data_IF_059127747241
#
_entry.id   IF_059127747241
#
_cell.length_a   1.000
_cell.length_b   1.000
_cell.length_c   1.000
_cell.angle_alpha   90.00
_cell.angle_beta   90.00
_cell.angle_gamma   90.00
#
_symmetry.space_group_name_H-M   'P 1'
#
loop_
_entity.id
_entity.type
_entity.pdbx_description
1 polymer ?
#
# COMPACT_ATOMS: atom_id res chain seq x y z
N UNK A 1 16.75 14.92 -18.29
CA UNK A 1 15.42 14.31 -18.68
C UNK A 1 15.38 13.03 -18.10
N UNK A 2 15.22 12.22 -17.68
CA UNK A 2 15.33 10.62 -17.40
C UNK A 2 14.05 9.93 -18.12
N UNK A 3 14.11 9.52 -19.01
CA UNK A 3 12.81 8.24 -19.57
C UNK A 3 12.71 7.43 -18.58
N UNK A 4 11.98 6.84 -18.28
CA UNK A 4 12.12 5.27 -17.42
C UNK A 4 10.80 4.89 -18.39
N UNK A 5 11.25 3.53 -18.34
CA UNK A 5 10.76 2.73 -19.75
C UNK A 5 9.29 2.52 -19.61
N UNK A 6 8.36 1.90 -19.86
CA UNK A 6 7.37 1.58 -19.58
C UNK A 6 7.42 0.14 -19.10
N UNK A 7 7.01 -0.02 -17.71
CA UNK A 7 7.32 -1.44 -16.94
C UNK A 7 6.84 -2.46 -18.29
N UNK A 8 7.19 -3.21 -18.52
CA UNK A 8 6.87 -4.08 -19.57
C UNK A 8 5.77 -5.51 -18.86
N UNK A 9 4.81 -5.00 -20.07
CA UNK A 9 3.44 -5.41 -19.74
C UNK A 9 3.86 -7.35 -20.07
N UNK A 10 3.81 -7.51 -18.64
CA UNK A 10 3.84 -9.44 -18.56
C UNK A 10 2.22 -9.50 -19.25
N UNK A 11 2.43 -11.13 -19.88
CA UNK A 11 0.83 -11.15 -20.46
C UNK A 11 0.45 -12.07 -19.16
N UNK A 12 -0.74 -11.46 -19.24
CA UNK A 12 -1.92 -11.83 -18.04
C UNK A 12 -1.84 -13.65 -18.30
N UNK A 13 -1.22 -14.15 -17.50
CA UNK A 13 -1.42 -16.21 -18.00
C UNK A 13 -2.54 -15.24 -16.74
N UNK A 14 -3.80 -16.36 -16.64
CA UNK A 14 -4.98 -16.47 -15.99
C UNK A 14 -4.61 -16.81 -14.64
N UNK A 15 -3.81 -16.39 -13.69
CA UNK A 15 -3.15 -17.02 -12.83
C UNK A 15 -4.36 -17.86 -11.89
N UNK A 16 -3.84 -18.47 -10.70
CA UNK A 16 -4.39 -19.18 -10.06
C UNK A 16 -5.72 -18.29 -9.59
N UNK A 17 -6.91 -18.84 -8.75
CA UNK A 17 -7.92 -18.39 -8.09
C UNK A 17 -7.00 -17.02 -6.87
N UNK A 18 -6.01 -16.93 -6.59
CA UNK A 18 -5.72 -15.73 -5.50
C UNK A 18 -5.21 -14.44 -6.45
N UNK A 19 -4.49 -14.79 -7.19
CA UNK A 19 -4.42 -13.71 -8.42
C UNK A 19 -5.42 -12.66 -8.48
N UNK A 20 -6.80 -13.31 -9.38
CA UNK A 20 -7.80 -12.86 -9.47
C UNK A 20 -8.58 -12.21 -8.37
N UNK A 21 -8.41 -12.98 -6.87
CA UNK A 21 -8.64 -12.02 -6.20
C UNK A 21 -7.99 -10.70 -5.43
N UNK A 22 -6.68 -10.72 -5.66
CA UNK A 22 -5.58 -9.67 -5.46
C UNK A 22 -5.68 -8.43 -6.26
N UNK A 23 -6.21 -8.80 -7.68
CA UNK A 23 -6.22 -7.75 -8.77
C UNK A 23 -7.73 -7.09 -8.86
N UNK A 24 -8.64 -7.65 -8.44
CA UNK A 24 -9.90 -7.22 -7.79
C UNK A 24 -10.11 -5.79 -6.98
N UNK A 25 -9.44 -6.59 -5.97
CA UNK A 25 -9.31 -5.64 -4.70
C UNK A 25 -8.68 -4.48 -4.80
N UNK A 26 -7.33 -4.62 -5.30
CA UNK A 26 -6.79 -3.27 -6.07
C UNK A 26 -7.37 -2.42 -6.75
N UNK A 27 -8.25 -3.03 -7.85
CA UNK A 27 -9.37 -2.34 -8.95
C UNK A 27 -10.33 -1.80 -7.41
N UNK A 28 -10.98 -2.60 -6.36
CA UNK A 28 -11.68 -1.75 -5.78
C UNK A 28 -10.81 -0.41 -4.69
N UNK A 29 -9.62 -1.06 -4.17
CA UNK A 29 -8.81 -0.23 -3.84
C UNK A 29 -9.05 1.29 -4.61
N UNK A 30 -8.67 1.41 -5.97
CA UNK A 30 -8.49 2.10 -6.60
C UNK A 30 -9.60 3.38 -6.69
N UNK A 31 -10.68 2.47 -6.63
CA UNK A 31 -12.51 3.16 -6.82
C UNK A 31 -12.62 3.84 -6.02
N UNK A 32 -12.09 3.31 -4.83
CA UNK A 32 -12.70 3.90 -3.36
C UNK A 32 -12.07 5.29 -3.12
N UNK A 33 -10.66 5.40 -3.87
CA UNK A 33 -9.78 6.55 -3.43
C UNK A 33 -9.95 7.28 -4.61
N UNK A 34 -10.64 7.01 -5.66
CA UNK A 34 -10.61 7.92 -7.03
C UNK A 34 -11.56 9.01 -6.47
N UNK A 35 -10.57 10.22 -6.92
CA UNK A 35 -11.72 11.38 -6.70
C UNK A 35 -12.24 11.79 -8.17
N UNK A 36 -11.88 11.10 -9.19
CA UNK A 36 -12.80 11.87 -10.33
C UNK A 36 -12.75 10.54 -11.17
N UNK A 37 -13.84 10.33 -12.05
CA UNK A 37 -14.33 9.38 -12.78
C UNK A 37 -13.69 8.64 -13.53
N UNK A 38 -12.97 7.39 -13.57
CA UNK A 38 -12.31 6.29 -13.83
C UNK A 38 -12.95 5.47 -14.89
N UNK A 39 -12.41 5.32 -16.23
CA UNK A 39 -12.94 4.22 -16.86
C UNK A 39 -12.37 2.84 -16.41
N UNK A 40 -13.10 1.95 -17.06
CA UNK A 40 -11.91 0.32 -16.64
C UNK A 40 -11.11 0.27 -17.72
N UNK A 41 -10.62 0.88 -18.46
CA UNK A 41 -9.36 0.57 -19.23
C UNK A 41 -8.39 2.01 -17.95
N UNK A 42 -8.81 2.65 -17.38
CA UNK A 42 -7.62 3.32 -16.96
C UNK A 42 -7.69 2.62 -15.53
N UNK A 43 -8.37 1.87 -14.99
CA UNK A 43 -8.25 1.12 -13.69
C UNK A 43 -7.46 0.12 -14.23
N UNK A 44 -7.57 -0.58 -15.64
CA UNK A 44 -6.61 -1.69 -16.30
C UNK A 44 -5.30 -1.67 -16.31
N UNK A 45 -5.31 -0.04 -17.04
CA UNK A 45 -3.59 0.20 -17.16
C UNK A 45 -3.06 0.59 -15.75
N UNK A 46 -3.62 1.36 -14.71
CA UNK A 46 -3.92 1.55 -13.01
C UNK A 46 -2.63 -0.27 -12.76
N UNK A 47 -3.10 -1.29 -13.08
CA UNK A 47 -3.16 -2.33 -12.47
C UNK A 47 -1.82 -3.35 -13.38
N UNK A 48 -1.52 -2.40 -14.32
CA UNK A 48 -0.71 -3.56 -15.37
C UNK A 48 -0.70 -4.52 -16.10
N UNK A 49 -2.90 -4.43 -16.34
CA UNK A 49 -3.41 -6.08 -17.00
C UNK A 49 -4.09 -5.61 -17.99
N UNK A 50 -4.57 -6.19 -18.91
CA UNK A 50 -5.11 -5.93 -20.03
C UNK A 50 -6.74 -5.74 -19.81
N UNK A 51 -7.68 -4.38 -20.19
CA UNK A 51 -8.94 -4.44 -20.15
C UNK A 51 -9.35 -5.39 -20.02
N UNK A 52 -9.47 -6.28 -21.22
CA UNK A 52 -10.20 -7.76 -21.13
C UNK A 52 -9.84 -8.47 -19.83
N UNK A 53 -9.04 -8.65 -19.42
CA UNK A 53 -8.52 -8.95 -17.99
C UNK A 53 -9.07 -8.87 -17.27
N UNK A 54 -8.96 -7.56 -16.67
CA UNK A 54 -9.90 -6.71 -15.90
C UNK A 54 -11.07 -7.10 -15.87
N UNK A 55 -12.09 -7.02 -17.04
CA UNK A 55 -13.28 -7.22 -17.11
C UNK A 55 -13.71 -8.93 -17.23
N UNK A 56 -12.83 -9.69 -17.16
CA UNK A 56 -12.85 -11.37 -16.71
C UNK A 56 -12.78 -11.28 -14.78
N UNK A 57 -11.74 -10.12 -14.29
CA UNK A 57 -11.70 -10.49 -12.65
C UNK A 57 -12.88 -10.13 -12.34
N UNK A 58 -13.51 -8.50 -13.01
CA UNK A 58 -14.92 -8.35 -12.38
C UNK A 58 -15.81 -8.85 -12.66
N UNK A 59 -16.02 -9.98 -13.57
CA UNK A 59 -17.44 -10.88 -13.87
C UNK A 59 -18.27 -9.90 -13.55
N UNK A 60 -19.40 -10.42 -13.29
CA UNK A 60 -20.95 -10.33 -13.18
C UNK A 60 -21.17 -8.94 -12.11
N UNK A 61 -19.78 -8.64 -10.74
CA UNK A 61 -20.11 -7.80 -9.84
C UNK A 61 -19.61 -6.65 -10.23
N UNK A 62 -20.12 -5.53 -10.83
CA UNK A 62 -19.39 -4.33 -11.03
C UNK A 62 -18.72 -4.25 -9.94
N UNK A 63 -17.59 -3.01 -10.24
CA UNK A 63 -16.45 -2.60 -9.59
C UNK A 63 -17.74 -1.27 -9.35
N UNK A 64 -17.30 -0.35 -7.67
CA UNK A 64 -18.04 0.85 -7.52
C UNK A 64 -17.62 1.76 -8.71
N UNK A 65 -18.93 2.46 -8.70
CA UNK A 65 -18.69 3.61 -9.48
C UNK A 65 -17.30 4.36 -8.97
N UNK A 66 -17.21 5.34 -9.98
CA UNK A 66 -15.80 6.07 -9.71
C UNK A 66 -16.40 7.99 -9.79
N UNK A 67 -16.41 8.78 -9.06
CA UNK A 67 -16.15 9.16 -7.59
C UNK A 67 -17.00 7.56 -7.08
N UNK A 68 -16.77 7.31 -5.93
CA UNK A 68 -17.62 6.55 -4.87
C UNK A 68 -18.50 7.92 -4.16
N UNK A 69 -19.31 7.56 -4.11
CA UNK A 69 -20.67 8.70 -3.32
C UNK A 69 -19.81 8.61 -1.78
N UNK A 70 -20.41 9.86 -0.65
CA UNK A 70 -19.61 10.16 0.41
C UNK A 70 -20.34 9.06 1.02
N UNK A 71 -21.55 8.36 1.17
CA UNK A 71 -22.48 7.59 1.69
C UNK A 71 -22.01 6.57 1.74
N UNK A 72 -21.30 6.12 0.10
CA UNK A 72 -21.26 4.34 0.08
C UNK A 72 -19.30 4.14 0.04
N UNK A 73 -18.85 4.83 -0.03
CA UNK A 73 -17.38 5.04 0.42
C UNK A 73 -17.16 4.18 1.95
N UNK A 74 -17.79 4.60 2.89
CA UNK A 74 -17.64 3.50 3.75
C UNK A 74 -18.45 2.11 4.03
N UNK A 75 -18.86 1.95 2.72
CA UNK A 75 -19.28 0.58 2.83
C UNK A 75 -18.25 -0.36 1.96
N UNK A 76 -17.98 0.31 0.91
CA UNK A 76 -16.99 0.00 0.11
C UNK A 76 -15.50 0.06 0.76
N UNK A 77 -15.26 0.55 1.67
CA UNK A 77 -13.80 0.37 2.76
C UNK A 77 -14.48 -0.72 3.51
N UNK A 78 -15.42 -0.74 3.88
CA UNK A 78 -15.52 -2.40 5.07
C UNK A 78 -15.90 -3.35 4.35
N UNK A 79 -15.93 -3.62 3.25
CA UNK A 79 -15.92 -4.91 1.98
C UNK A 79 -14.45 -5.22 1.65
N UNK A 80 -13.72 -4.54 2.09
CA UNK A 80 -12.36 -4.60 1.69
C UNK A 80 -11.31 -5.74 2.86
N UNK A 81 -12.32 -5.43 4.02
CA UNK A 81 -11.36 -5.82 4.92
C UNK A 81 -11.32 -7.06 5.56
N UNK A 82 -12.28 -7.93 5.25
CA UNK A 82 -12.63 -9.20 5.82
C UNK A 82 -10.79 -10.19 5.35
N UNK A 83 -10.25 -9.23 4.36
CA UNK A 83 -9.27 -9.80 3.09
C UNK A 83 -8.20 -8.94 3.86
N UNK A 84 -6.78 -9.70 3.77
CA UNK A 84 -5.66 -8.94 4.58
C UNK A 84 -5.03 -9.21 2.79
N UNK A 85 -4.38 -7.71 2.78
CA UNK A 85 -3.95 -7.72 1.34
C UNK A 85 -2.74 -8.67 1.10
N UNK A 86 -2.03 -9.30 2.02
CA UNK A 86 -0.91 -10.11 2.31
C UNK A 86 -0.66 -11.16 2.32
N UNK A 87 -1.69 -12.37 1.76
CA UNK A 87 -1.22 -14.09 2.09
C UNK A 87 0.42 -14.22 1.64
N UNK A 88 1.16 -14.16 2.65
CA UNK A 88 2.57 -15.01 2.40
C UNK A 88 3.44 -13.81 2.19
N UNK A 89 3.48 -12.66 2.70
CA UNK A 89 4.82 -11.46 2.94
C UNK A 89 5.72 -12.28 3.57
N UNK A 90 6.85 -12.04 3.11
CA UNK A 90 8.12 -12.46 3.64
C UNK A 90 8.46 -11.26 4.19
N UNK A 91 9.01 -11.11 5.87
CA UNK A 91 9.05 -10.11 6.46
C UNK A 91 10.63 -10.39 6.98
N UNK A 92 11.15 -9.67 7.48
CA UNK A 92 12.41 -9.56 8.27
C UNK A 92 12.33 -8.19 9.34
N UNK A 93 12.91 -8.34 11.00
CA UNK A 93 12.36 -7.50 11.40
C UNK A 93 13.74 -6.83 12.15
N UNK A 94 13.65 -5.38 12.31
CA UNK A 94 15.03 -4.45 12.74
C UNK A 94 14.77 -4.02 14.16
N UNK A 95 15.59 -3.44 14.60
CA UNK A 95 15.62 -2.70 15.64
C UNK A 95 16.84 -1.45 15.63
N UNK A 96 16.54 -0.73 15.85
CA UNK A 96 17.44 0.55 16.38
C UNK A 96 17.18 1.57 17.55
N UNK A 97 16.99 2.46 17.98
CA UNK A 97 16.95 3.10 19.36
C UNK A 97 16.79 4.80 18.53
N UNK A 98 17.16 5.06 17.15
CA UNK A 98 16.26 6.16 16.74
C UNK A 98 14.90 6.12 16.79
N UNK A 99 14.47 7.23 16.12
CA UNK A 99 12.89 7.49 15.97
C UNK A 99 12.48 6.81 14.93
N UNK A 100 11.66 6.21 15.55
CA UNK A 100 10.79 4.97 14.30
C UNK A 100 10.88 5.87 12.71
N UNK A 101 10.56 7.08 12.46
CA UNK A 101 10.23 7.78 11.46
C UNK A 101 11.44 7.80 10.81
N UNK A 102 12.76 7.93 11.60
CA UNK A 102 14.08 7.84 10.96
C UNK A 102 14.32 6.23 10.17
N UNK A 103 13.96 5.65 11.16
CA UNK A 103 14.53 4.37 10.66
C UNK A 103 13.92 3.91 9.34
N UNK A 104 12.47 3.79 9.36
CA UNK A 104 11.28 4.10 7.55
C UNK A 104 12.16 4.45 6.78
N UNK A 105 12.84 5.87 7.12
CA UNK A 105 13.51 6.95 6.20
C UNK A 105 15.03 6.25 5.88
N UNK A 106 15.68 5.73 6.56
CA UNK A 106 17.09 5.07 6.69
C UNK A 106 16.91 3.95 5.34
N UNK A 107 15.55 3.22 5.72
CA UNK A 107 15.40 2.15 4.86
C UNK A 107 15.06 2.48 3.70
N UNK A 108 14.43 3.26 3.38
CA UNK A 108 13.48 4.18 1.95
C UNK A 108 14.98 4.89 1.47
N UNK A 109 15.98 5.63 1.48
CA UNK A 109 17.08 5.78 1.73
C UNK A 109 18.13 4.49 1.15
N UNK A 110 18.71 4.26 1.46
CA UNK A 110 18.97 2.77 1.35
C UNK A 110 18.54 2.00 -0.04
N UNK A 111 17.34 1.51 0.07
CA UNK A 111 16.48 1.25 -1.06
C UNK A 111 16.94 1.74 -1.65
N UNK A 112 16.84 3.49 -2.12
CA UNK A 112 16.94 4.32 -3.21
C UNK A 112 18.95 4.08 -3.40
N UNK A 113 19.69 3.68 -2.51
CA UNK A 113 21.17 3.40 -3.12
C UNK A 113 21.52 1.96 -3.62
N UNK A 114 20.08 1.49 -3.11
CA UNK A 114 19.86 -0.19 -3.64
C UNK A 114 19.37 -0.56 -5.10
N UNK A 115 18.63 0.40 -5.54
CA UNK A 115 17.52 0.67 -6.29
C UNK A 115 16.34 -0.38 -6.20
N UNK A 116 16.43 -0.75 -4.48
CA UNK A 116 15.32 -1.14 -4.69
C UNK A 116 14.18 -0.56 -4.07
N UNK A 117 12.58 -0.36 -5.01
CA UNK A 117 11.85 0.02 -4.19
C UNK A 117 11.10 0.13 -2.91
N UNK A 118 10.93 1.39 -2.15
CA UNK A 118 10.60 1.11 -0.28
C UNK A 118 9.72 1.87 -0.28
N UNK A 119 8.58 1.75 0.09
CA UNK A 119 7.43 2.62 0.45
C UNK A 119 7.04 2.37 2.09
N UNK A 120 6.85 3.23 2.84
CA UNK A 120 6.26 3.34 4.13
C UNK A 120 4.71 2.69 4.33
N UNK A 121 4.73 1.66 5.05
CA UNK A 121 3.30 1.60 5.15
C UNK A 121 3.04 1.76 7.24
N UNK A 122 2.11 1.23 7.64
CA UNK A 122 1.84 1.24 8.94
C UNK A 122 1.67 2.48 9.37
N UNK A 123 1.76 2.62 11.01
CA UNK A 123 1.68 3.87 11.48
C UNK A 123 2.82 4.98 11.21
N UNK A 124 3.32 4.83 10.27
CA UNK A 124 4.21 5.57 9.52
C UNK A 124 3.84 6.54 8.30
N UNK A 125 3.38 5.51 7.48
CA UNK A 125 2.35 5.61 6.40
C UNK A 125 1.04 6.80 7.08
N UNK A 126 0.62 5.86 8.05
CA UNK A 126 -0.66 6.65 8.68
C UNK A 126 -0.02 7.86 9.07
N UNK A 127 1.10 8.79 9.43
CA UNK A 127 1.40 10.24 10.12
C UNK A 127 1.92 10.69 9.28
N UNK A 128 2.64 10.27 8.09
CA UNK A 128 2.59 10.74 6.88
C UNK A 128 1.37 11.65 5.97
N UNK A 129 0.55 10.70 6.03
CA UNK A 129 -0.83 10.77 4.98
C UNK A 129 -1.90 11.52 6.13
N UNK A 130 -2.04 11.89 6.96
CA UNK A 130 -2.71 12.50 8.01
C UNK A 130 -2.11 12.53 9.48
N UNK A 131 -0.93 13.62 9.61
CA UNK A 131 -0.17 13.57 11.21
C UNK A 131 -0.85 13.26 12.24
N UNK A 132 -1.78 12.26 13.28
CA UNK A 132 -2.07 12.08 14.26
C UNK A 132 -1.59 11.91 15.82
N UNK A 133 -0.21 11.27 15.80
CA UNK A 133 0.38 10.57 16.72
C UNK A 133 1.66 10.04 16.06
N UNK A 134 2.33 9.93 17.20
CA UNK A 134 4.22 9.69 17.00
C UNK A 134 4.00 8.14 16.79
N UNK A 135 4.50 7.76 15.65
CA UNK A 135 4.62 6.40 15.27
C UNK A 135 6.05 5.76 16.24
N UNK A 136 4.82 4.57 16.35
CA UNK A 136 6.02 3.58 17.78
C UNK A 136 6.41 2.54 17.23
N UNK A 137 5.73 1.97 15.94
CA UNK A 137 6.39 0.65 15.24
C UNK A 137 5.97 1.30 13.65
N UNK A 138 7.35 0.31 13.50
CA UNK A 138 7.83 0.86 11.53
C UNK A 138 7.35 -0.36 10.92
N UNK A 139 6.27 -0.04 9.38
CA UNK A 139 6.52 -0.95 8.51
C UNK A 139 6.94 -0.15 7.23
N UNK A 140 7.59 -1.24 6.39
CA UNK A 140 8.02 -0.36 5.32
C UNK A 140 7.81 -1.57 3.92
N UNK A 141 6.89 -1.88 3.01
CA UNK A 141 6.86 -2.50 2.05
C UNK A 141 8.50 -2.38 1.19
N UNK A 142 8.92 -3.58 0.85
CA UNK A 142 10.07 -3.50 0.06
C UNK A 142 10.04 -4.50 -1.15
N UNK A 143 10.41 -4.13 -2.60
CA UNK A 143 10.39 -4.80 -3.74
C UNK A 143 10.98 -6.41 -3.36
N UNK A 144 12.06 -6.38 -2.64
CA UNK A 144 13.19 -7.07 -2.54
C UNK A 144 14.03 -6.97 -0.99
N UNK A 145 14.20 -8.08 -0.06
CA UNK A 145 14.46 -8.09 0.98
C UNK A 145 16.06 -7.39 1.25
N UNK A 146 15.86 -6.28 1.89
CA UNK A 146 17.10 -5.53 2.25
C UNK A 146 17.89 -6.09 3.82
N UNK A 147 19.14 -5.56 3.77
CA UNK A 147 19.87 -5.71 5.06
C UNK A 147 19.85 -4.08 5.64
N UNK A 148 19.41 -3.75 6.43
CA UNK A 148 19.17 -3.09 7.53
C UNK A 148 20.80 -2.44 8.16
N UNK A 149 21.37 -3.29 8.30
CA UNK A 149 22.77 -3.21 9.10
C UNK A 149 23.45 -2.55 8.81
N UNK A 150 23.66 -2.41 7.31
CA UNK A 150 24.57 -1.23 6.63
C UNK A 150 24.17 0.29 7.22
N UNK A 151 22.89 0.73 7.85
CA UNK A 151 22.22 1.97 8.19
C UNK A 151 22.53 1.34 9.86
N UNK A 152 22.73 1.22 10.57
CA UNK A 152 22.83 1.05 11.98
C UNK A 152 21.70 0.03 13.08
N UNK A 153 20.59 -0.26 11.93
CA UNK A 153 19.33 -1.11 12.47
C UNK A 153 20.38 -2.77 12.88
N UNK A 154 20.12 -3.68 13.71
CA UNK A 154 20.19 -4.70 14.26
C UNK A 154 18.98 -5.55 14.13
N UNK A 155 19.47 -7.00 13.63
CA UNK A 155 18.04 -7.54 13.32
C UNK A 155 17.61 -8.45 14.43
N UNK A 156 16.55 -8.31 14.68
CA UNK A 156 16.13 -9.15 15.91
C UNK A 156 14.70 -10.08 15.60
N UNK A 157 14.06 -10.19 16.92
CA UNK A 157 12.55 -11.06 16.48
C UNK A 157 11.46 -10.48 16.28
N UNK A 158 10.53 -10.87 15.96
CA UNK A 158 9.47 -10.11 15.74
C UNK A 158 9.05 -8.97 17.05
N UNK A 159 9.51 -9.16 18.45
CA UNK A 159 8.04 -9.39 19.28
C UNK A 159 9.28 -7.76 19.71
N UNK A 160 10.85 -7.87 19.27
CA UNK A 160 11.67 -6.94 19.72
C UNK A 160 11.43 -5.43 18.54
N UNK A 161 11.10 -6.35 17.29
CA UNK A 161 11.37 -5.48 15.89
C UNK A 161 10.62 -3.60 16.24
N UNK A 162 11.67 -2.70 16.33
CA UNK A 162 11.31 -1.26 16.37
C UNK A 162 10.74 -0.84 14.67
N UNK A 163 11.42 -2.14 13.50
CA UNK A 163 10.85 -1.63 12.13
C UNK A 163 10.68 -3.10 11.24
N UNK A 164 9.53 -3.16 10.52
CA UNK A 164 9.75 -4.38 10.31
C UNK A 164 9.90 -4.16 8.56
N UNK A 165 10.43 -4.93 7.52
CA UNK A 165 10.43 -4.46 6.86
C UNK A 165 9.69 -6.10 5.67
N UNK A 166 9.08 -5.80 4.87
CA UNK A 166 8.22 -6.89 4.60
C UNK A 166 8.11 -6.72 2.64
N UNK A 167 8.28 -7.85 2.09
CA UNK A 167 8.07 -7.97 0.93
C UNK A 167 7.13 -8.53 0.47
N UNK A 168 6.25 -7.75 -0.10
CA UNK A 168 5.10 -8.06 -0.56
C UNK A 168 4.60 -9.60 -1.32
N UNK A 169 3.77 -10.56 -1.14
CA UNK A 169 3.54 -11.58 -2.33
C UNK A 169 2.10 -10.90 -3.01
N UNK A 170 1.57 -9.89 -2.77
CA UNK A 170 0.58 -9.19 -4.06
C UNK A 170 1.29 -8.15 -4.50
N UNK A 171 1.67 -8.34 -5.96
CA UNK A 171 2.55 -7.50 -6.72
C UNK A 171 1.68 -6.18 -6.93
N UNK A 172 -0.21 -6.22 -6.42
CA UNK A 172 -0.53 -4.97 -6.51
C UNK A 172 -0.42 -3.73 -5.85
N UNK A 173 0.10 -3.90 -4.89
CA UNK A 173 1.00 -2.98 -3.75
C UNK A 173 0.85 -1.93 -4.47
N UNK A 174 2.62 -2.31 -5.39
CA UNK A 174 3.30 -1.37 -5.68
C UNK A 174 2.70 -0.54 -7.01
N UNK A 175 1.38 -1.32 -7.93
CA UNK A 175 0.42 -0.77 -9.02
C UNK A 175 -0.75 0.39 -8.10
N UNK A 176 -1.37 0.01 -6.69
CA UNK A 176 -1.72 1.04 -6.12
C UNK A 176 -1.08 2.21 -6.19
N UNK A 177 0.34 1.81 -5.07
CA UNK A 177 1.00 3.28 -4.58
C UNK A 177 1.58 4.03 -5.99
N UNK A 178 1.27 3.22 -6.72
CA UNK A 178 2.39 4.16 -8.04
C UNK A 178 0.81 5.07 -8.50
N UNK A 179 -0.02 4.76 -8.65
CA UNK A 179 -1.14 5.44 -9.05
C UNK A 179 -1.67 6.35 -8.09
N UNK A 180 -1.80 5.97 -6.79
CA UNK A 180 -1.84 6.98 -5.86
C UNK A 180 -0.95 8.43 -5.54
N UNK A 181 -0.04 7.94 -6.13
CA UNK A 181 1.01 9.25 -5.89
C UNK A 181 0.94 10.05 -7.14
N UNK A 182 0.62 9.56 -8.03
CA UNK A 182 0.49 10.14 -9.55
C UNK A 182 -0.95 11.06 -8.94
N UNK A 183 -1.94 10.41 -8.58
CA UNK A 183 -3.01 11.20 -8.61
C UNK A 183 -3.02 12.16 -7.36
N UNK A 184 -2.01 12.34 -6.12
CA UNK A 184 -2.30 13.21 -5.15
C UNK A 184 -1.33 14.41 -5.18
N UNK A 185 -0.27 14.00 -6.56
CA UNK A 185 0.73 15.39 -6.99
C UNK A 185 1.37 16.37 -5.63
N UNK A 186 2.17 15.57 -4.80
CA UNK A 186 2.69 16.28 -3.64
C UNK A 186 2.13 16.77 -2.26
N UNK A 187 0.36 16.00 -2.62
CA UNK A 187 -0.13 16.34 -1.30
C UNK A 187 0.78 15.88 0.21
N UNK A 188 1.64 14.89 -0.50
CA UNK A 188 2.21 13.97 1.17
C UNK A 188 3.57 14.33 0.65
N UNK A 189 5.04 15.24 0.39
CA UNK A 189 5.93 15.52 0.32
C UNK A 189 7.16 14.91 1.20
N UNK A 190 6.36 14.43 1.57
CA UNK A 190 7.67 13.68 2.86
C UNK A 190 7.70 12.53 2.59
N UNK A 191 7.35 11.22 2.89
CA UNK A 191 7.70 9.91 3.01
C UNK A 191 6.72 9.33 2.42
N UNK A 192 7.67 8.66 1.38
CA UNK A 192 6.92 7.95 -0.10
C UNK A 192 6.26 6.63 0.46
N UNK A 193 4.45 6.82 0.49
CA UNK A 193 3.51 5.14 1.00
C UNK A 193 3.05 4.41 0.17
N UNK A 194 2.76 3.50 0.96
CA UNK A 194 1.40 2.70 0.11
C UNK A 194 0.30 3.23 0.19
N UNK A 195 -0.30 2.57 -0.80
CA UNK A 195 -1.81 3.39 -1.22
C UNK A 195 -3.05 3.71 0.56
N UNK A 196 -3.47 4.14 0.79
CA UNK A 196 -4.28 4.20 2.16
C UNK A 196 -5.33 3.69 2.27
N UNK A 197 -5.71 2.69 1.31
CA UNK A 197 -6.00 1.37 1.87
C UNK A 197 -5.08 0.32 3.01
N UNK A 198 -4.03 0.31 1.88
CA UNK A 198 -3.22 -0.65 2.65
C UNK A 198 -2.58 -0.57 4.01
N UNK A 199 -2.65 0.84 4.16
CA UNK A 199 -2.25 1.10 5.01
C UNK A 199 -3.20 1.51 6.45
N UNK A 200 -4.60 1.21 5.90
CA UNK A 200 -5.94 0.82 7.18
C UNK A 200 -5.77 -0.69 7.55
N UNK A 201 -5.53 -1.54 6.36
CA UNK A 201 -5.00 -2.89 6.89
C UNK A 201 -3.69 -3.09 7.27
N UNK A 202 -2.58 -2.34 7.39
CA UNK A 202 -1.57 -2.49 8.15
C UNK A 202 -2.25 -1.75 9.79
N UNK A 203 -2.65 -1.15 10.00
CA UNK A 203 -3.13 -0.63 11.36
C UNK A 203 -3.89 -1.54 12.17
N UNK A 204 -4.64 -2.73 10.94
CA UNK A 204 -5.73 -3.68 11.47
C UNK A 204 -4.49 -4.57 12.44
N UNK A 205 -3.30 -5.06 11.27
CA UNK A 205 -2.92 -6.20 11.89
C UNK A 205 -2.15 -5.91 12.80
N UNK A 206 -1.10 -5.13 12.97
CA UNK A 206 -0.96 -4.17 14.12
C UNK A 206 -1.84 -4.43 15.15
N UNK A 207 -1.18 -5.28 16.25
CA UNK A 207 -2.16 -5.22 17.97
C UNK A 207 -1.94 -3.92 18.28
N UNK A 208 -2.39 -2.79 18.09
CA UNK A 208 -1.86 -1.14 18.39
C UNK A 208 -3.67 -1.32 19.13
N UNK A 209 -3.35 -0.65 20.61
CA UNK A 209 -4.28 -0.94 21.28
C UNK A 209 -5.49 0.26 21.12
N UNK A 210 -6.84 0.13 20.51
CA UNK A 210 -7.52 0.72 19.90
C UNK A 210 -7.76 2.18 20.46
N UNK A 211 -6.92 2.91 19.79
CA UNK A 211 -6.60 4.42 19.89
C UNK A 211 -7.43 5.15 19.07
N UNK A 212 -8.07 5.14 18.12
CA UNK A 212 -9.19 5.83 17.05
C UNK A 212 -7.85 6.02 15.63
N UNK A 213 -7.17 5.54 15.47
CA UNK A 213 -5.61 5.91 14.40
C UNK A 213 -6.57 4.72 13.21
N UNK A 214 -7.04 4.26 13.41
CA UNK A 214 -7.95 3.44 12.23
C UNK A 214 -9.50 3.98 11.85
N UNK A 215 -10.19 4.69 12.81
CA UNK A 215 -11.17 5.51 12.92
C UNK A 215 -10.82 6.94 11.75
N UNK A 216 -9.95 7.18 12.31
CA UNK A 216 -9.56 8.84 11.95
C UNK A 216 -9.47 8.60 10.43
N UNK A 217 -8.52 7.30 10.16
CA UNK A 217 -8.14 7.67 8.41
C UNK A 217 -9.19 6.88 7.46
N UNK A 218 -10.02 6.27 8.10
CA UNK A 218 -11.39 5.84 7.79
C UNK A 218 -12.64 7.18 7.28
N UNK A 219 -12.27 7.94 8.29
CA UNK A 219 -13.29 9.06 8.08
C UNK A 219 -12.49 10.32 7.37
N UNK A 220 -11.18 9.87 7.25
CA UNK A 220 -10.50 10.98 6.27
C UNK A 220 -10.78 10.52 4.98
N UNK A 221 -10.13 9.17 4.79
CA UNK A 221 -10.94 8.53 2.96
C UNK A 221 -12.00 8.88 2.64
N UNK A 222 -12.73 8.51 3.58
CA UNK A 222 -14.79 8.77 3.63
C UNK A 222 -14.89 10.28 2.85
N UNK A 223 -14.02 11.54 3.64
CA UNK A 223 -14.55 13.09 3.79
C UNK A 223 -13.81 13.47 2.53
N UNK A 224 -12.94 12.77 1.88
CA UNK A 224 -11.60 13.21 0.68
C UNK A 224 -12.55 12.89 -1.02
#
# INVERSE_FOLDING_TARGET
>A
MGYWPPVGSLPFRAGNGHDCRRYRRAAERVCVLARHPLRQCDIAATLGVSPQALSQIVGRVPLPDTPVSWAARRTCLAALWPCAVDDGAIQTYWYSVDPVVEQARSAINLGNDLAVRVLAGGEVAADALRPWRIPTRGLVYATEPIDLSVVGLVQVTAEEATLTVRVPADPTVWATASWWHRVTDGEHAGIPTVDPVVVLEDLAEGNVADDGARQRLIDWIVMR
#
